data_IF_490481744075
#
_entry.id   IF_490481744075
#
_cell.length_a   1.000
_cell.length_b   1.000
_cell.length_c   1.000
_cell.angle_alpha   90.00
_cell.angle_beta   90.00
_cell.angle_gamma   90.00
#
_symmetry.space_group_name_H-M   'P 1'
#
loop_
_entity.id
_entity.type
_entity.pdbx_description
1 polymer ?
#
# COMPACT_ATOMS: atom_id res chain seq x y z
N UNK A 1 -2.86 0.76 12.80
CA UNK A 1 -3.62 -0.51 11.99
C UNK A 1 -1.71 -0.50 11.00
N UNK A 2 -1.70 -1.68 11.48
CA UNK A 2 -0.21 -2.31 11.05
C UNK A 2 -0.88 -2.93 9.66
N UNK A 3 0.35 -3.65 8.87
CA UNK A 3 -0.20 -4.51 7.48
C UNK A 3 -1.62 -5.51 7.94
N UNK A 4 -1.21 -6.54 8.75
CA UNK A 4 -1.83 -7.56 8.98
C UNK A 4 -3.55 -6.92 9.13
N UNK A 5 -4.06 -6.12 10.06
CA UNK A 5 -5.29 -5.50 10.39
C UNK A 5 -5.82 -4.57 9.06
N UNK A 6 -4.62 -3.53 8.21
CA UNK A 6 -5.29 -3.52 6.69
C UNK A 6 -5.43 -4.37 5.61
N UNK A 7 -4.90 -5.21 5.75
CA UNK A 7 -5.08 -6.49 5.15
C UNK A 7 -6.37 -7.55 5.17
N UNK A 8 -6.29 -7.27 6.76
CA UNK A 8 -8.18 -8.15 7.73
C UNK A 8 -8.94 -6.93 6.69
N UNK A 9 -9.20 -5.95 6.83
CA UNK A 9 -10.01 -5.12 6.21
C UNK A 9 -10.27 -5.69 4.57
N UNK A 10 -8.95 -5.37 3.86
CA UNK A 10 -9.07 -5.36 2.09
C UNK A 10 -9.97 -6.36 2.04
N UNK A 11 -8.79 -7.72 2.15
CA UNK A 11 -9.21 -9.10 1.92
C UNK A 11 -10.13 -10.33 2.59
N UNK A 12 -9.96 -9.81 3.94
CA UNK A 12 -10.52 -10.63 4.97
C UNK A 12 -11.86 -10.24 5.30
N UNK A 13 -12.74 -9.24 4.93
CA UNK A 13 -13.72 -9.20 5.24
C UNK A 13 -14.22 -8.70 6.58
N UNK A 14 -13.33 -7.94 7.38
CA UNK A 14 -13.00 -7.34 8.51
C UNK A 14 -13.87 -6.03 8.53
N UNK A 15 -14.63 -5.07 9.24
CA UNK A 15 -15.35 -4.18 9.08
C UNK A 15 -14.25 -3.01 9.54
N UNK A 16 -14.39 -1.87 9.01
CA UNK A 16 -13.84 -0.41 9.08
C UNK A 16 -14.69 0.04 10.02
N UNK A 17 -14.23 0.17 11.42
CA UNK A 17 -15.27 1.21 12.25
C UNK A 17 -13.71 1.77 13.28
N UNK A 18 -14.18 3.60 12.71
CA UNK A 18 -13.27 4.04 13.39
C UNK A 18 -14.00 4.42 14.68
N UNK A 19 -12.89 5.01 15.85
CA UNK A 19 -13.10 5.20 17.59
C UNK A 19 -14.09 6.11 16.97
N UNK A 20 -14.47 6.64 18.54
CA UNK A 20 -15.50 7.92 18.59
C UNK A 20 -14.34 8.85 18.69
N UNK A 21 -13.22 8.99 19.04
CA UNK A 21 -12.19 9.52 18.93
C UNK A 21 -11.61 10.26 18.10
N UNK A 22 -11.12 9.37 17.28
CA UNK A 22 -10.77 9.80 15.99
C UNK A 22 -11.84 10.68 15.25
N UNK A 23 -13.27 9.89 15.33
CA UNK A 23 -14.29 10.68 14.72
C UNK A 23 -14.37 12.36 15.41
N UNK A 24 -14.66 12.36 16.61
CA UNK A 24 -14.40 14.03 17.64
C UNK A 24 -12.90 14.42 16.84
N UNK A 25 -11.97 13.97 16.60
CA UNK A 25 -10.60 14.95 15.92
C UNK A 25 -10.72 15.15 14.85
N UNK A 26 -11.45 14.42 13.72
CA UNK A 26 -11.93 14.93 12.02
C UNK A 26 -12.85 16.36 12.10
N UNK A 27 -14.41 16.27 13.60
CA UNK A 27 -15.36 17.17 13.69
C UNK A 27 -14.70 18.24 14.00
N UNK A 28 -13.81 18.18 15.25
CA UNK A 28 -13.08 19.14 15.57
C UNK A 28 -11.80 20.06 14.50
N UNK A 29 -11.23 19.26 13.99
CA UNK A 29 -10.26 20.16 12.59
C UNK A 29 -11.61 20.43 11.79
N UNK A 30 -12.55 19.90 11.22
CA UNK A 30 -13.57 20.74 10.16
C UNK A 30 -14.18 21.95 11.33
N UNK A 31 -14.34 21.92 12.32
CA UNK A 31 -15.22 23.10 13.18
C UNK A 31 -14.22 24.49 12.90
N UNK A 32 -12.98 24.02 13.74
CA UNK A 32 -11.34 25.19 13.70
C UNK A 32 -11.92 25.63 12.56
N UNK A 33 -11.55 24.98 11.05
CA UNK A 33 -11.56 25.54 9.59
C UNK A 33 -12.47 26.22 9.16
N UNK A 34 -13.78 25.99 9.69
CA UNK A 34 -14.90 26.75 9.08
C UNK A 34 -14.70 28.07 10.06
N UNK A 35 -14.30 28.10 11.21
CA UNK A 35 -14.29 29.36 11.60
C UNK A 35 -13.22 30.20 11.15
N UNK A 36 -11.67 29.52 10.87
CA UNK A 36 -10.60 30.18 10.81
C UNK A 36 -10.74 30.82 9.68
N UNK A 37 -11.26 30.21 8.29
CA UNK A 37 -11.38 30.86 7.12
C UNK A 37 -11.84 31.85 7.16
N UNK A 38 -12.82 32.46 8.03
CA UNK A 38 -13.24 33.82 7.89
C UNK A 38 -12.25 34.87 7.72
N UNK A 39 -12.96 36.07 6.95
CA UNK A 39 -11.88 36.87 6.80
C UNK A 39 -10.44 36.41 6.22
N UNK A 40 -9.85 34.93 5.96
CA UNK A 40 -8.32 34.86 5.63
C UNK A 40 -8.66 34.26 4.47
N UNK A 41 -7.56 34.62 3.49
CA UNK A 41 -7.00 33.68 1.76
C UNK A 41 -6.74 32.17 2.40
N UNK A 42 -7.07 31.56 2.06
CA UNK A 42 -6.78 29.94 2.26
C UNK A 42 -7.05 29.33 0.90
N UNK A 43 -5.89 28.47 0.59
CA UNK A 43 -6.05 28.21 -0.83
C UNK A 43 -6.88 26.66 -0.64
N UNK A 44 -7.59 26.45 -2.17
CA UNK A 44 -8.94 25.52 -2.37
C UNK A 44 -9.87 25.36 -0.96
N UNK A 45 -10.12 26.65 -0.60
CA UNK A 45 -10.93 27.24 0.47
C UNK A 45 -12.27 28.51 -0.63
N UNK A 46 -11.35 29.47 -0.63
CA UNK A 46 -11.77 30.59 -0.93
C UNK A 46 -10.61 31.45 -1.95
N UNK A 47 -10.07 30.50 -2.85
CA UNK A 47 -9.20 30.42 -3.61
C UNK A 47 -9.62 29.22 -4.85
N UNK A 48 -9.14 29.66 -6.08
CA UNK A 48 -8.81 28.54 -7.18
C UNK A 48 -7.82 27.52 -6.98
N UNK A 49 -7.61 26.70 -7.59
CA UNK A 49 -6.97 25.81 -7.26
C UNK A 49 -5.37 25.83 -8.80
N UNK A 50 -4.52 25.18 -8.27
CA UNK A 50 -3.15 25.14 -9.22
C UNK A 50 -2.71 26.37 -10.17
N UNK A 51 -3.03 26.59 -11.34
CA UNK A 51 -3.07 28.06 -11.64
C UNK A 51 -3.64 29.12 -11.34
N UNK A 52 -4.91 29.00 -10.99
CA UNK A 52 -6.32 29.60 -10.71
C UNK A 52 -5.62 30.11 -8.79
N UNK A 53 -4.68 29.71 -8.39
CA UNK A 53 -4.86 29.99 -6.88
C UNK A 53 -4.77 31.12 -6.65
N UNK A 54 -4.66 32.38 -7.27
CA UNK A 54 -4.34 33.87 -7.11
C UNK A 54 -5.92 34.49 -7.18
N UNK A 55 -6.91 33.46 -7.72
CA UNK A 55 -8.41 34.16 -8.28
C UNK A 55 -9.25 33.80 -6.96
N UNK A 56 -9.59 34.87 -6.27
CA UNK A 56 -10.62 34.91 -5.60
C UNK A 56 -12.13 34.08 -6.12
N UNK A 57 -12.59 33.02 -4.93
CA UNK A 57 -13.81 32.25 -5.57
C UNK A 57 -14.80 33.31 -4.22
N UNK A 58 -15.94 33.76 -5.13
CA UNK A 58 -17.17 34.73 -3.59
C UNK A 58 -17.75 33.49 -3.36
N UNK A 59 -18.37 33.49 -2.08
CA UNK A 59 -18.79 32.36 -1.49
C UNK A 59 -20.13 31.30 -1.79
N UNK A 60 -20.54 32.28 -2.79
CA UNK A 60 -21.52 31.22 -3.23
C UNK A 60 -21.15 29.98 -4.56
N UNK A 61 -20.05 30.53 -4.89
CA UNK A 61 -19.58 29.28 -6.05
C UNK A 61 -18.26 28.52 -4.99
N UNK A 62 -18.20 28.62 -3.82
CA UNK A 62 -17.22 28.12 -3.42
C UNK A 62 -17.51 26.57 -3.58
N UNK A 63 -18.68 26.14 -3.16
CA UNK A 63 -19.69 25.09 -3.00
C UNK A 63 -19.39 24.22 -4.23
N UNK A 64 -19.98 24.23 -5.30
CA UNK A 64 -20.13 24.29 -6.70
C UNK A 64 -18.77 24.09 -7.15
N UNK A 65 -17.50 24.76 -6.73
CA UNK A 65 -15.62 24.54 -7.09
C UNK A 65 -15.89 23.41 -6.52
N UNK A 66 -15.90 22.86 -5.42
CA UNK A 66 -15.52 21.44 -4.90
C UNK A 66 -16.18 20.48 -5.97
N UNK A 67 -17.44 20.36 -6.18
CA UNK A 67 -18.02 19.25 -7.06
C UNK A 67 -17.56 19.21 -8.74
N UNK A 68 -16.91 20.39 -9.03
CA UNK A 68 -16.37 20.42 -10.44
C UNK A 68 -14.59 20.52 -10.51
N UNK A 69 -14.34 20.65 -9.22
CA UNK A 69 -13.03 19.84 -9.37
C UNK A 69 -13.16 18.69 -9.04
N UNK A 70 -14.16 17.70 -8.46
CA UNK A 70 -14.30 16.16 -8.78
C UNK A 70 -14.21 15.96 -10.07
N UNK A 71 -15.47 16.22 -10.64
CA UNK A 71 -15.46 16.28 -12.01
C UNK A 71 -14.06 16.34 -13.31
N UNK A 72 -13.73 17.34 -13.22
CA UNK A 72 -12.41 17.94 -14.22
C UNK A 72 -11.51 17.37 -13.99
N UNK A 73 -10.93 16.35 -12.79
CA UNK A 73 -9.88 15.52 -12.80
C UNK A 73 -10.58 14.14 -12.73
N UNK A 74 -11.45 13.82 -12.75
CA UNK A 74 -12.05 12.26 -13.05
C UNK A 74 -11.61 12.62 -14.55
N UNK A 75 -10.68 12.09 -15.32
CA UNK A 75 -10.36 12.61 -16.90
C UNK A 75 -9.38 11.02 -16.51
N UNK A 76 -9.11 10.01 -16.25
CA UNK A 76 -8.41 8.58 -16.44
C UNK A 76 -8.49 7.86 -17.40
N UNK A 77 -8.30 7.32 -17.23
CA UNK A 77 -8.09 6.21 -18.66
C UNK A 77 -7.83 4.71 -18.35
N UNK A 78 -7.93 3.68 -19.56
CA UNK A 78 -7.31 2.37 -19.85
C UNK A 78 -8.04 1.40 -19.03
N UNK A 79 -7.56 0.45 -18.09
CA UNK A 79 -8.91 -0.53 -17.83
C UNK A 79 -8.70 -0.29 -15.70
N UNK A 80 -10.11 -0.79 -15.36
CA UNK A 80 -10.69 -0.26 -14.52
C UNK A 80 -9.25 -0.88 -13.33
N UNK A 81 -9.11 -0.24 -12.13
CA UNK A 81 -8.53 -0.82 -11.09
C UNK A 81 -9.13 -2.19 -10.34
N UNK A 82 -8.72 -3.31 -9.88
CA UNK A 82 -9.37 -4.22 -9.20
C UNK A 82 -10.07 -3.65 -7.65
N UNK A 83 -11.49 -3.98 -7.66
CA UNK A 83 -11.97 -3.30 -6.46
C UNK A 83 -11.14 -3.58 -5.29
N UNK A 84 -10.02 -4.55 -5.08
CA UNK A 84 -8.95 -4.65 -3.66
C UNK A 84 -8.21 -3.41 -3.46
N UNK A 85 -7.74 -3.15 -4.98
CA UNK A 85 -7.31 -1.77 -5.05
C UNK A 85 -8.14 -0.57 -4.46
N UNK A 86 -9.15 -0.42 -5.35
CA UNK A 86 -10.18 0.84 -4.42
C UNK A 86 -10.38 0.27 -3.32
N UNK A 87 -10.62 -0.47 -2.69
CA UNK A 87 -11.12 -0.79 -1.38
C UNK A 87 -9.69 -0.12 -0.61
N UNK A 88 -8.35 -0.17 -0.72
CA UNK A 88 -6.83 -0.25 -0.26
C UNK A 88 -7.63 1.34 -0.11
N UNK A 89 -7.36 2.26 -1.49
CA UNK A 89 -7.53 3.54 -1.16
C UNK A 89 -7.97 4.41 -0.71
N UNK A 90 -9.55 3.84 -0.91
CA UNK A 90 -10.47 3.96 0.59
C UNK A 90 -10.61 4.01 1.84
N UNK A 91 -9.33 2.97 2.15
CA UNK A 91 -9.47 2.92 3.49
C UNK A 91 -8.08 3.97 4.15
N UNK A 92 -7.11 3.94 3.21
CA UNK A 92 -5.89 4.43 3.05
C UNK A 92 -6.56 6.15 3.43
N UNK A 93 -7.85 6.46 2.67
CA UNK A 93 -7.89 8.16 2.63
C UNK A 93 -8.46 8.02 3.63
N UNK A 94 -9.39 7.11 4.63
CA UNK A 94 -10.34 7.46 5.58
C UNK A 94 -9.42 7.27 6.86
N UNK A 95 -8.45 6.50 6.84
CA UNK A 95 -7.35 6.81 7.89
C UNK A 95 -6.49 8.22 8.14
N UNK A 96 -6.48 8.32 6.83
CA UNK A 96 -5.88 9.93 6.67
C UNK A 96 -6.56 11.07 6.92
N UNK A 97 -7.76 11.26 7.16
CA UNK A 97 -8.86 12.26 7.37
C UNK A 97 -9.31 11.60 9.15
N UNK A 98 -9.27 10.33 9.14
CA UNK A 98 -9.23 10.80 11.08
C UNK A 98 -7.76 11.07 11.47
N UNK A 99 -6.89 11.61 11.19
CA UNK A 99 -6.07 12.42 12.03
C UNK A 99 -6.37 13.61 12.13
N UNK A 100 -7.65 14.56 11.45
CA UNK A 100 -7.74 15.54 11.57
C UNK A 100 -7.11 16.96 10.71
N UNK A 101 -6.03 16.27 10.30
CA UNK A 101 -5.66 17.67 9.64
C UNK A 101 -6.13 17.96 8.00
N UNK A 102 -7.49 17.00 7.57
CA UNK A 102 -7.93 17.89 6.58
C UNK A 102 -9.00 17.86 6.60
N UNK A 103 -9.87 18.51 7.48
CA UNK A 103 -10.94 18.93 8.21
C UNK A 103 -12.08 19.14 7.25
N UNK A 104 -12.14 17.62 6.83
CA UNK A 104 -13.21 17.12 5.72
C UNK A 104 -14.80 16.86 6.81
N UNK A 105 -15.69 17.15 6.47
CA UNK A 105 -17.28 16.98 6.51
C UNK A 105 -17.48 15.50 7.36
N UNK A 106 -17.77 15.70 8.05
CA UNK A 106 -18.16 13.63 8.56
C UNK A 106 -19.10 13.34 7.83
N UNK A 107 -19.68 13.65 6.64
CA UNK A 107 -20.32 13.32 5.72
C UNK A 107 -19.67 12.39 4.94
N UNK A 108 -18.09 12.88 4.27
CA UNK A 108 -17.51 12.45 3.83
C UNK A 108 -16.50 11.32 4.85
N UNK A 109 -16.15 11.19 5.76
CA UNK A 109 -15.69 10.31 6.41
C UNK A 109 -16.81 8.82 6.92
N UNK A 110 -18.12 9.20 6.58
CA UNK A 110 -19.57 8.04 6.93
C UNK A 110 -19.80 7.83 5.09
N UNK A 111 -19.59 8.40 4.38
CA UNK A 111 -19.19 7.62 2.99
C UNK A 111 -18.30 6.65 2.68
N UNK A 112 -16.95 6.75 2.89
CA UNK A 112 -15.87 6.07 3.13
C UNK A 112 -15.88 4.75 3.31
N UNK A 113 -16.36 4.92 4.97
CA UNK A 113 -17.00 4.06 5.70
C UNK A 113 -17.96 3.13 5.44
N UNK A 114 -18.99 3.64 4.75
CA UNK A 114 -20.31 3.33 4.21
C UNK A 114 -19.95 2.06 3.08
N UNK A 115 -18.78 2.90 2.19
CA UNK A 115 -18.32 2.07 1.13
C UNK A 115 -17.25 1.07 1.05
N UNK A 116 -16.41 1.43 1.99
CA UNK A 116 -15.81 -0.08 3.00
C UNK A 116 -16.78 -1.20 3.20
N UNK A 117 -17.35 -1.09 4.17
CA UNK A 117 -18.57 -1.81 4.68
C UNK A 117 -19.48 -2.65 3.91
N UNK A 118 -19.76 -1.87 2.83
CA UNK A 118 -21.01 -2.27 1.84
C UNK A 118 -20.41 -3.17 0.65
N UNK A 119 -19.00 -3.13 0.72
CA UNK A 119 -18.37 -3.75 -0.61
C UNK A 119 -18.53 -2.90 -1.95
N UNK A 120 -19.01 -1.51 -1.97
CA UNK A 120 -19.32 -0.34 -2.91
C UNK A 120 -18.09 -0.25 -3.75
N UNK A 121 -17.21 0.02 -5.16
CA UNK A 121 -16.01 0.11 -5.47
C UNK A 121 -16.29 1.38 -6.67
N UNK A 122 -16.36 2.37 -6.66
CA UNK A 122 -16.45 3.65 -7.84
C UNK A 122 -15.26 2.93 -8.45
N UNK A 123 -15.94 2.82 -9.92
CA UNK A 123 -15.15 2.66 -11.12
C UNK A 123 -13.45 3.60 -11.06
N UNK A 124 -12.27 3.16 -11.18
CA UNK A 124 -11.05 4.32 -11.09
C UNK A 124 -10.25 3.67 -12.29
N UNK A 125 -10.09 4.51 -13.24
CA UNK A 125 -9.10 3.90 -14.25
C UNK A 125 -7.49 3.86 -13.98
N UNK A 126 -6.37 3.14 -14.76
CA UNK A 126 -5.40 2.82 -14.07
C UNK A 126 -4.28 3.61 -14.20
N UNK A 127 -4.89 4.51 -15.89
CA UNK A 127 -4.19 5.80 -15.72
C UNK A 127 -4.43 7.07 -15.87
N UNK A 128 -3.69 8.13 -15.42
CA UNK A 128 -3.57 9.31 -15.45
C UNK A 128 -3.21 10.00 -14.26
N UNK A 129 -2.37 9.38 -13.75
CA UNK A 129 -1.76 10.06 -12.66
C UNK A 129 -0.69 10.47 -13.19
N UNK A 130 0.32 11.60 -12.94
CA UNK A 130 1.55 11.77 -13.30
C UNK A 130 2.70 12.86 -11.76
N UNK A 131 1.40 12.11 -10.69
CA UNK A 131 2.31 12.67 -9.41
C UNK A 131 2.40 14.25 -9.28
N UNK A 132 1.28 14.98 -9.62
CA UNK A 132 1.34 16.11 -9.88
C UNK A 132 0.04 16.62 -8.03
N UNK A 133 0.59 17.00 -6.87
CA UNK A 133 -0.57 16.79 -5.92
C UNK A 133 -0.75 15.54 -5.58
N UNK A 134 0.03 14.09 -5.88
CA UNK A 134 0.02 13.14 -5.41
C UNK A 134 -1.08 12.36 -6.77
N UNK A 135 -2.10 11.33 -6.12
CA UNK A 135 -2.90 10.58 -6.95
C UNK A 135 -4.21 11.18 -7.26
N UNK A 136 -4.55 12.63 -7.75
CA UNK A 136 -5.09 13.54 -8.09
C UNK A 136 -6.34 12.95 -9.21
N UNK A 137 -6.28 12.20 -10.07
CA UNK A 137 -6.97 11.65 -10.65
C UNK A 137 -7.55 10.23 -10.41
N UNK A 138 -6.80 9.51 -9.48
CA UNK A 138 -7.67 8.04 -9.07
C UNK A 138 -8.08 8.64 -8.06
N UNK A 139 -8.19 9.57 -6.98
CA UNK A 139 -9.38 10.20 -6.52
C UNK A 139 -9.93 10.88 -6.59
N UNK A 140 -10.23 11.62 -8.15
CA UNK A 140 -11.34 12.13 -8.45
C UNK A 140 -11.95 11.25 -8.68
N UNK A 141 -11.75 9.97 -9.59
CA UNK A 141 -12.80 9.14 -9.77
C UNK A 141 -13.25 8.67 -8.51
N UNK A 142 -12.57 8.25 -7.21
CA UNK A 142 -13.27 7.75 -6.18
C UNK A 142 -13.76 9.34 -5.44
N UNK A 143 -13.31 9.75 -5.64
CA UNK A 143 -14.67 11.83 -5.80
C UNK A 143 -16.04 11.60 -6.31
N UNK A 144 -16.02 11.20 -7.44
CA UNK A 144 -16.78 11.17 -8.56
C UNK A 144 -18.11 10.08 -8.07
N UNK A 145 -17.62 9.08 -7.42
CA UNK A 145 -18.47 7.95 -6.81
C UNK A 145 -18.72 8.34 -5.87
N UNK A 146 -18.15 9.25 -5.23
CA UNK A 146 -18.62 9.46 -3.40
C UNK A 146 -20.12 10.05 -3.78
N UNK A 147 -20.18 11.34 -4.42
CA UNK A 147 -21.09 11.70 -5.09
C UNK A 147 -21.90 11.13 -5.71
N UNK A 148 -22.03 9.99 -5.94
CA UNK A 148 -22.92 9.45 -6.53
C UNK A 148 -23.03 8.89 -8.03
N UNK A 149 -21.69 10.24 -8.76
CA UNK A 149 -21.91 9.96 -10.16
C UNK A 149 -20.44 8.57 -10.85
N UNK A 150 -20.72 8.71 -12.32
CA UNK A 150 -19.94 7.62 -12.45
C UNK A 150 -20.36 6.34 -12.77
N UNK A 151 -19.73 5.05 -12.83
CA UNK A 151 -20.11 4.00 -12.71
C UNK A 151 -18.90 3.40 -11.54
N UNK A 152 -19.71 2.20 -11.16
CA UNK A 152 -18.68 0.96 -9.40
C UNK A 152 -18.73 -0.22 -9.93
N UNK A 153 -18.86 -0.93 -8.91
CA UNK A 153 -18.75 -2.32 -9.03
C UNK A 153 -19.97 -2.21 -7.17
N UNK A 154 -20.73 -3.47 -7.65
CA UNK A 154 -21.58 -4.30 -6.45
C UNK A 154 -21.46 -5.12 -6.18
N UNK A 155 -21.48 -6.11 -5.24
CA UNK A 155 -21.46 -7.71 -5.22
C UNK A 155 -21.14 -8.70 -6.60
N UNK A 156 -20.26 -8.07 -7.63
CA UNK A 156 -19.99 -8.31 -8.63
C UNK A 156 -20.15 -7.17 -10.35
N UNK A 157 -21.48 -7.08 -9.85
CA UNK A 157 -22.53 -6.02 -10.52
C UNK A 157 -21.62 -5.01 -10.83
N UNK A 158 -21.35 -4.34 -12.51
CA UNK A 158 -21.15 -3.33 -12.75
C UNK A 158 -22.24 -2.01 -13.56
N UNK A 159 -22.73 -0.84 -13.22
CA UNK A 159 -23.48 -0.36 -13.25
C UNK A 159 -23.54 1.56 -12.64
N UNK A 160 -24.34 2.11 -13.29
CA UNK A 160 -24.31 3.40 -12.71
C UNK A 160 -23.94 3.92 -10.99
N UNK A 161 -23.28 4.66 -10.41
CA UNK A 161 -23.60 4.83 -8.99
C UNK A 161 -24.60 5.01 -8.46
N UNK A 162 -25.06 5.68 -9.09
CA UNK A 162 -26.42 6.08 -8.56
C UNK A 162 -27.36 4.33 -8.65
N UNK A 163 -27.33 4.00 -9.48
CA UNK A 163 -28.19 2.57 -9.26
C UNK A 163 -27.66 1.89 -7.91
N UNK A 164 -26.03 1.44 -7.98
CA UNK A 164 -25.68 0.98 -7.13
C UNK A 164 -25.78 1.50 -5.51
N UNK A 165 -25.77 2.91 -5.22
CA UNK A 165 -25.62 3.37 -4.01
C UNK A 165 -27.16 2.81 -3.54
N UNK A 166 -28.18 3.03 -4.55
CA UNK A 166 -29.53 3.21 -4.05
C UNK A 166 -29.90 1.12 -4.12
N UNK A 167 -29.23 0.25 -4.64
CA UNK A 167 -29.28 -1.07 -4.56
C UNK A 167 -28.24 -1.57 -3.04
N UNK A 168 -27.14 -0.73 -2.47
CA UNK A 168 -26.36 -0.95 -1.68
C UNK A 168 -27.35 -0.28 0.02
N UNK A 169 -28.05 0.19 -0.33
CA UNK A 169 -29.15 1.13 0.71
C UNK A 169 -27.80 2.13 1.16
N UNK A 170 -26.96 3.17 0.13
CA UNK A 170 -26.01 4.07 0.87
C UNK A 170 -26.41 5.14 0.13
N UNK A 171 -26.37 6.49 0.72
CA UNK A 171 -26.56 7.61 -0.16
C UNK A 171 -25.23 8.53 -0.58
N UNK A 172 -25.31 9.17 -1.39
CA UNK A 172 -24.36 9.84 -1.98
C UNK A 172 -23.83 10.99 -0.93
N UNK A 173 -23.16 11.43 -0.79
CA UNK A 173 -22.24 12.20 -0.11
C UNK A 173 -22.09 13.58 -0.79
N UNK A 174 -22.58 15.05 0.16
CA UNK A 174 -22.77 15.89 -0.15
C UNK A 174 -21.46 16.87 0.32
N UNK A 175 -20.74 17.78 -0.52
CA UNK A 175 -19.36 18.13 -0.60
C UNK A 175 -19.60 19.33 0.28
N UNK A 176 -18.54 19.71 1.13
CA UNK A 176 -18.61 20.97 2.03
C UNK A 176 -17.16 21.91 1.56
N UNK A 177 -17.21 22.65 2.61
CA UNK A 177 -15.87 23.41 2.57
C UNK A 177 -15.00 23.38 1.54
N UNK A 178 -14.09 22.15 1.84
CA UNK A 178 -12.63 21.76 1.27
C UNK A 178 -13.09 20.58 0.74
N UNK A 179 -13.97 19.36 1.08
CA UNK A 179 -14.28 18.43 0.76
C UNK A 179 -13.84 17.33 -0.53
N UNK A 180 -14.28 18.36 -1.60
CA UNK A 180 -13.50 17.75 -3.40
C UNK A 180 -11.99 18.07 -3.08
N UNK A 181 -11.70 19.30 -2.46
CA UNK A 181 -9.70 19.46 -2.44
C UNK A 181 -9.41 18.07 -1.72
N UNK A 182 -9.89 18.30 -0.24
CA UNK A 182 -9.68 17.06 0.27
C UNK A 182 -9.08 15.76 0.14
N UNK A 183 -10.51 15.05 -0.95
CA UNK A 183 -10.46 13.68 -1.58
C UNK A 183 -9.41 13.51 -2.39
N UNK A 184 -9.39 14.55 -3.11
CA UNK A 184 -8.27 14.54 -4.41
C UNK A 184 -6.81 14.45 -4.40
N UNK A 185 -6.62 15.48 -3.00
CA UNK A 185 -5.26 15.52 -2.68
C UNK A 185 -4.50 14.66 -1.82
N UNK A 186 -3.41 13.80 -2.02
CA UNK A 186 -2.85 13.07 -1.74
C UNK A 186 -2.25 11.91 -2.11
N UNK A 187 -1.84 10.53 -1.22
CA UNK A 187 -0.89 9.43 -1.81
C UNK A 187 -2.10 8.56 -1.56
N UNK A 188 -3.30 8.59 -1.46
CA UNK A 188 -3.98 7.44 -0.86
C UNK A 188 -4.03 5.76 -1.88
N UNK A 189 -4.17 6.64 -3.30
CA UNK A 189 -3.91 5.41 -4.35
C UNK A 189 -2.62 4.70 -4.56
N UNK A 190 -1.86 5.46 -4.25
CA UNK A 190 -0.35 4.69 -4.18
C UNK A 190 0.06 3.87 -3.15
N UNK A 191 -0.25 4.46 -1.94
CA UNK A 191 -0.24 3.96 -0.80
C UNK A 191 -0.75 2.52 -0.35
N UNK A 192 -2.18 3.16 -0.48
CA UNK A 192 -3.36 1.32 -0.60
C UNK A 192 -2.59 0.32 -1.46
N UNK A 193 -2.19 0.92 -3.16
CA UNK A 193 -1.68 -0.60 -4.01
C UNK A 193 -0.58 -1.04 -3.71
N UNK A 194 0.20 0.04 -2.48
CA UNK A 194 1.93 -0.40 -2.40
C UNK A 194 1.58 -1.37 -1.35
N UNK A 195 0.93 -0.94 0.07
CA UNK A 195 0.71 -2.23 0.72
C UNK A 195 -0.13 -2.98 0.49
N UNK A 196 -0.86 -4.03 -0.46
CA UNK A 196 -1.24 -5.01 -1.00
C UNK A 196 -0.01 -5.46 -1.87
N UNK A 197 0.88 -4.52 -2.82
CA UNK A 197 1.85 -5.21 -3.09
C UNK A 197 3.23 -5.68 -2.60
N UNK A 198 3.06 -5.02 -1.38
CA UNK A 198 4.18 -5.34 0.19
C UNK A 198 3.45 -6.94 0.72
N UNK A 199 2.17 -7.12 0.47
CA UNK A 199 1.20 -8.38 1.08
C UNK A 199 1.66 -9.65 0.13
N UNK A 200 1.44 -9.16 -0.88
CA UNK A 200 1.88 -9.86 -2.24
C UNK A 200 3.47 -10.55 -2.02
N UNK A 201 4.42 -9.30 -1.93
CA UNK A 201 5.82 -9.47 -2.13
C UNK A 201 6.22 -10.46 -1.22
N UNK A 202 5.32 -10.50 0.61
CA UNK A 202 6.04 -11.43 1.46
C UNK A 202 5.18 -12.80 1.09
N UNK A 203 3.98 -12.84 0.67
CA UNK A 203 3.87 -14.62 0.03
C UNK A 203 4.58 -15.04 -1.42
N UNK A 204 4.91 -14.59 -2.04
CA UNK A 204 5.97 -14.56 -2.98
C UNK A 204 7.62 -15.27 -2.27
N UNK A 205 7.63 -14.15 -1.55
CA UNK A 205 8.91 -15.03 -0.63
C UNK A 205 8.63 -16.12 0.12
N UNK A 206 7.55 -16.33 1.21
CA UNK A 206 6.96 -17.49 1.75
C UNK A 206 7.43 -18.90 0.85
N UNK A 207 6.70 -18.59 -1.00
CA UNK A 207 6.49 -19.40 -1.39
C UNK A 207 8.08 -19.98 -2.25
N UNK A 208 8.97 -18.89 -2.10
CA UNK A 208 10.74 -19.36 -2.40
C UNK A 208 11.35 -19.95 -2.39
N UNK A 209 11.10 -19.41 -0.21
CA UNK A 209 11.72 -20.14 0.55
C UNK A 209 11.22 -21.45 0.59
N UNK A 210 10.41 -21.99 0.42
CA UNK A 210 9.62 -23.51 0.52
C UNK A 210 10.44 -23.83 -0.58
N UNK A 211 10.03 -23.53 -1.77
CA UNK A 211 10.77 -24.05 -2.94
C UNK A 211 11.84 -24.43 -3.22
N UNK A 212 12.77 -23.49 -2.47
CA UNK A 212 14.68 -23.49 -2.52
C UNK A 212 14.41 -24.24 -1.18
N UNK A 213 13.88 -24.78 -0.35
CA UNK A 213 14.33 -26.11 0.96
C UNK A 213 13.65 -26.94 -0.06
N UNK A 214 12.29 -27.21 -0.50
CA UNK A 214 12.39 -28.11 -1.38
C UNK A 214 13.44 -28.84 -2.56
N UNK A 215 13.67 -28.03 -3.35
CA UNK A 215 15.10 -28.27 -4.31
C UNK A 215 16.26 -28.48 -3.50
N UNK A 216 16.12 -28.50 -1.97
CA UNK A 216 17.37 -28.47 -1.75
C UNK A 216 17.79 -30.25 -1.17
N UNK A 217 16.51 -30.61 -0.72
CA UNK A 217 15.90 -31.96 -0.53
C UNK A 217 16.17 -33.00 -1.84
N UNK A 218 15.40 -32.52 -2.75
CA UNK A 218 15.13 -33.46 -3.84
C UNK A 218 16.53 -33.29 -4.41
N UNK A 219 17.40 -32.43 -4.78
CA UNK A 219 18.70 -32.33 -5.27
C UNK A 219 20.07 -33.21 -3.54
N UNK A 220 19.03 -33.94 -3.02
CA UNK A 220 19.70 -34.46 -1.79
C UNK A 220 21.49 -33.16 -1.60
N UNK A 221 21.15 -32.40 -1.46
CA UNK A 221 22.17 -31.15 -1.45
C UNK A 221 22.81 -31.65 0.02
N UNK A 222 24.10 -30.60 0.14
CA UNK A 222 24.64 -30.48 1.48
C UNK A 222 23.68 -29.44 2.23
N UNK A 223 23.76 -29.70 3.51
CA UNK A 223 22.92 -28.59 4.17
C UNK A 223 23.31 -27.58 4.73
N UNK A 224 25.08 -27.58 4.58
CA UNK A 224 26.02 -26.85 4.94
C UNK A 224 25.81 -25.25 4.94
N UNK A 225 25.65 -24.97 3.50
CA UNK A 225 25.13 -23.57 3.04
C UNK A 225 23.86 -22.82 3.82
N UNK A 226 22.86 -23.51 4.47
CA UNK A 226 21.85 -23.63 5.50
C UNK A 226 22.35 -23.18 7.34
N UNK A 227 23.58 -23.16 7.22
CA UNK A 227 24.11 -23.41 8.87
C UNK A 227 24.31 -22.25 9.50
N UNK A 228 23.60 -22.47 10.44
CA UNK A 228 23.85 -20.92 11.67
C UNK A 228 24.98 -20.43 11.43
N UNK A 229 26.41 -21.03 11.34
CA UNK A 229 27.31 -20.64 11.94
C UNK A 229 27.77 -19.82 10.53
N UNK A 230 27.60 -20.35 8.63
CA UNK A 230 27.76 -19.89 7.73
C UNK A 230 26.91 -18.87 7.84
N UNK A 231 26.08 -18.39 7.98
CA UNK A 231 24.95 -17.27 7.76
C UNK A 231 25.29 -16.38 8.80
N UNK A 232 25.42 -16.47 10.14
CA UNK A 232 26.31 -15.79 10.95
C UNK A 232 27.31 -15.35 11.10
N UNK A 233 27.78 -15.57 9.97
CA UNK A 233 29.08 -14.61 10.00
C UNK A 233 28.82 -13.40 8.77
N UNK A 234 27.81 -13.26 8.38
CA UNK A 234 27.10 -12.01 8.00
C UNK A 234 26.05 -11.79 8.50
N UNK A 235 26.63 -10.17 8.68
CA UNK A 235 25.25 -9.40 9.54
C UNK A 235 23.68 -9.21 8.89
N UNK A 236 24.09 -9.73 8.16
CA UNK A 236 22.88 -8.89 7.40
C UNK A 236 21.71 -10.23 8.07
N UNK A 237 20.41 -9.59 8.36
CA UNK A 237 19.26 -9.97 9.06
C UNK A 237 18.58 -10.80 8.05
N UNK A 238 17.95 -10.49 7.07
CA UNK A 238 16.85 -11.28 6.26
C UNK A 238 18.17 -12.80 5.23
N UNK A 239 19.16 -12.59 5.11
CA UNK A 239 20.30 -13.70 4.53
C UNK A 239 20.01 -14.81 6.32
N UNK A 240 19.95 -14.12 7.04
CA UNK A 240 19.85 -15.57 8.47
C UNK A 240 18.75 -16.17 8.43
N UNK A 241 17.49 -15.34 8.36
CA UNK A 241 16.54 -15.10 8.76
C UNK A 241 16.29 -16.31 7.80
N UNK A 242 16.62 -15.80 6.76
CA UNK A 242 15.92 -17.16 5.20
C UNK A 242 16.52 -18.25 5.78
N UNK A 243 17.60 -18.32 5.77
CA UNK A 243 18.58 -19.89 6.22
C UNK A 243 18.06 -20.20 7.38
N UNK A 244 17.77 -19.77 8.38
CA UNK A 244 17.27 -20.23 9.48
C UNK A 244 15.77 -21.22 9.03
N UNK A 245 14.51 -20.39 8.19
CA UNK A 245 13.40 -21.04 7.78
C UNK A 245 13.84 -21.99 7.10
N UNK A 246 14.94 -22.20 5.69
CA UNK A 246 14.99 -23.49 5.20
C UNK A 246 15.58 -24.07 5.91
N UNK A 247 16.19 -24.29 6.96
CA UNK A 247 16.91 -25.13 8.15
C UNK A 247 15.55 -25.79 8.54
N UNK A 248 14.60 -24.54 9.05
CA UNK A 248 13.28 -25.18 9.91
C UNK A 248 12.81 -26.20 9.22
N UNK A 249 12.82 -25.82 7.58
CA UNK A 249 11.58 -26.51 6.71
C UNK A 249 12.49 -28.04 6.42
N UNK A 250 13.35 -28.08 5.96
CA UNK A 250 14.38 -29.65 5.99
C UNK A 250 14.49 -30.32 7.04
N UNK A 251 13.61 -29.95 8.31
CA UNK A 251 14.38 -29.95 9.70
C UNK A 251 14.20 -31.72 9.49
N UNK A 252 14.82 -32.70 9.71
CA UNK A 252 14.14 -34.18 9.91
C UNK A 252 14.75 -34.95 8.58
N UNK A 253 14.74 -34.19 7.75
CA UNK A 253 14.98 -34.85 6.45
C UNK A 253 15.71 -35.74 5.91
N UNK A 254 15.41 -36.94 5.51
CA UNK A 254 16.65 -37.89 5.00
C UNK A 254 17.32 -37.88 3.96
N UNK A 255 17.11 -36.60 2.74
CA UNK A 255 17.59 -37.03 1.71
C UNK A 255 18.40 -35.44 1.73
N UNK A 256 18.70 -34.61 2.65
CA UNK A 256 19.82 -33.82 2.79
C UNK A 256 21.41 -34.51 3.00
N UNK A 257 22.28 -33.79 2.94
CA UNK A 257 23.78 -34.49 3.13
C UNK A 257 24.27 -33.72 4.30
N UNK A 258 24.89 -34.32 5.00
CA UNK A 258 25.89 -34.07 6.56
C UNK A 258 27.08 -34.06 5.65
N UNK A 259 28.03 -32.92 5.67
CA UNK A 259 29.78 -32.88 5.24
C UNK A 259 30.34 -33.42 5.93
N UNK A 260 29.68 -33.02 7.20
CA UNK A 260 30.98 -33.85 8.11
C UNK A 260 31.03 -34.96 8.40
N UNK A 261 30.24 -36.18 8.17
CA UNK A 261 29.45 -37.54 8.13
C UNK A 261 29.93 -38.00 6.43
N UNK A 262 30.05 -37.73 6.02
CA UNK A 262 30.21 -37.62 5.04
C UNK A 262 31.73 -37.52 4.14
N UNK A 263 31.67 -36.23 3.48
CA UNK A 263 33.09 -36.14 2.97
C UNK A 263 34.02 -35.61 3.63
N UNK A 264 34.01 -35.26 4.72
CA UNK A 264 34.96 -35.63 5.78
C UNK A 264 35.29 -36.73 6.73
N UNK A 265 34.54 -37.74 6.94
CA UNK A 265 34.86 -38.84 7.38
C UNK A 265 35.32 -39.71 6.00
N UNK A 266 36.36 -39.17 5.01
CA UNK A 266 36.55 -40.10 4.10
C UNK A 266 35.69 -41.10 3.18
N UNK A 267 34.55 -40.83 2.85
CA UNK A 267 33.60 -41.43 2.60
C UNK A 267 33.63 -41.50 1.19
N UNK A 268 34.03 -40.26 0.34
CA UNK A 268 33.97 -39.54 -0.97
C UNK A 268 34.99 -40.90 -1.95
N UNK A 269 34.54 -40.79 -2.93
CA UNK A 269 34.99 -41.61 -4.17
C UNK A 269 35.67 -40.49 -5.07
N UNK A 270 37.05 -41.41 -5.19
CA UNK A 270 37.49 -40.89 -6.64
C UNK A 270 37.63 -41.55 -7.83
N UNK A 271 37.05 -41.18 -9.16
CA UNK A 271 37.39 -41.91 -10.49
C UNK A 271 38.90 -41.95 -10.80
N UNK A 272 39.00 -42.84 -11.63
CA UNK A 272 40.21 -43.43 -12.11
C UNK A 272 41.42 -42.29 -12.96
N UNK A 273 40.69 -40.96 -13.28
CA UNK A 273 41.15 -39.80 -13.65
C UNK A 273 41.50 -38.78 -12.32
N UNK A 274 41.21 -39.02 -11.14
CA UNK A 274 41.42 -38.11 -9.73
C UNK A 274 40.17 -37.32 -9.65
N UNK A 275 39.17 -37.52 -10.18
CA UNK A 275 37.79 -36.50 -10.02
C UNK A 275 36.79 -37.35 -9.06
N UNK A 276 36.54 -36.53 -8.25
CA UNK A 276 35.57 -37.00 -7.12
C UNK A 276 34.10 -36.94 -7.63
N UNK A 277 33.38 -38.26 -7.08
CA UNK A 277 31.94 -38.90 -8.26
C UNK A 277 30.67 -38.04 -7.84
N UNK A 278 31.37 -37.20 -6.49
CA UNK A 278 30.09 -36.26 -5.83
C UNK A 278 30.30 -35.07 -6.29
N UNK A 279 29.25 -34.20 -6.11
CA UNK A 279 29.85 -32.61 -6.32
C UNK A 279 29.82 -32.37 -4.92
N UNK A 280 31.28 -31.76 -5.18
CA UNK A 280 31.66 -31.18 -3.37
C UNK A 280 31.54 -30.02 -2.66
N UNK A 281 30.92 -29.63 -3.62
CA UNK A 281 29.93 -27.87 -3.60
C UNK A 281 29.08 -28.20 -4.40
N UNK A 282 27.42 -27.55 -3.83
CA UNK A 282 26.19 -27.10 -4.82
C UNK A 282 26.31 -25.50 -5.82
N UNK A 283 25.62 -26.06 -6.66
CA UNK A 283 25.73 -24.83 -7.25
C UNK A 283 25.19 -24.01 -6.77
N UNK A 284 25.72 -22.27 -7.85
CA UNK A 284 25.45 -21.15 -6.63
C UNK A 284 23.55 -20.72 -6.85
N UNK A 285 22.94 -21.21 -7.40
CA UNK A 285 21.63 -21.36 -7.74
C UNK A 285 20.40 -21.78 -6.35
N UNK A 286 21.40 -23.32 -5.95
CA UNK A 286 20.55 -23.72 -4.26
C UNK A 286 21.79 -23.21 -3.30
N UNK A 287 23.24 -22.65 -3.53
CA UNK A 287 24.13 -22.76 -1.95
C UNK A 287 23.75 -21.13 -1.84
N UNK A 288 23.59 -20.77 -2.75
CA UNK A 288 23.45 -19.06 -2.93
C UNK A 288 21.83 -18.75 -2.68
N UNK A 289 20.81 -19.21 -2.14
CA UNK A 289 19.02 -19.01 -2.26
C UNK A 289 19.52 -17.68 -0.80
N UNK A 290 20.03 -18.30 0.41
CA UNK A 290 20.06 -17.53 1.41
C UNK A 290 20.56 -15.62 1.91
N UNK A 291 21.46 -15.98 0.42
CA UNK A 291 21.74 -14.83 -0.47
C UNK A 291 21.56 -13.76 -1.16
N UNK A 292 20.68 -14.53 -2.22
CA UNK A 292 19.85 -14.03 -2.87
C UNK A 292 18.11 -13.46 -2.34
N UNK A 293 17.67 -14.28 -1.34
CA UNK A 293 16.26 -13.86 -1.13
C UNK A 293 16.65 -12.97 0.42
N UNK A 294 17.47 -12.93 0.95
CA UNK A 294 17.82 -12.22 2.26
C UNK A 294 17.61 -10.70 1.76
N UNK A 295 18.35 -9.97 1.18
CA UNK A 295 18.26 -8.82 0.52
C UNK A 295 16.46 -8.17 0.49
N UNK A 296 16.12 -9.24 -0.58
CA UNK A 296 14.67 -9.36 -0.94
C UNK A 296 13.40 -9.20 0.81
N UNK A 297 14.10 -10.08 1.46
CA UNK A 297 13.33 -9.59 2.45
C UNK A 297 13.23 -8.37 3.67
N UNK A 298 14.58 -8.08 3.33
CA UNK A 298 15.40 -6.66 4.28
C UNK A 298 14.48 -5.52 3.11
N UNK A 299 14.51 -5.64 1.75
CA UNK A 299 13.70 -4.72 0.94
C UNK A 299 12.34 -4.27 1.30
N UNK A 300 11.48 -5.68 1.61
CA UNK A 300 10.19 -5.99 1.84
C UNK A 300 9.98 -5.06 3.50
N UNK A 301 10.48 -5.46 3.54
CA UNK A 301 10.56 -4.49 5.61
C UNK A 301 10.62 -3.08 5.46
N UNK A 302 11.70 -2.81 4.73
CA UNK A 302 12.02 -1.46 4.39
C UNK A 302 10.47 -0.94 3.52
N UNK A 303 9.79 -1.53 2.49
CA UNK A 303 9.20 -1.19 1.68
C UNK A 303 7.60 -0.97 3.31
N UNK A 304 7.54 -2.23 3.48
CA UNK A 304 6.11 -2.11 4.39
C UNK A 304 6.40 -0.85 5.69
N UNK A 305 7.48 -0.77 6.35
CA UNK A 305 7.66 0.41 7.11
C UNK A 305 7.29 1.78 6.47
N UNK A 306 7.85 2.03 5.14
CA UNK A 306 7.43 3.14 5.04
C UNK A 306 5.94 3.42 4.25
N UNK A 307 5.42 2.68 3.62
CA UNK A 307 4.03 2.36 3.51
C UNK A 307 3.03 2.92 4.71
N UNK A 308 3.67 2.34 5.84
CA UNK A 308 2.76 1.79 7.11
C UNK A 308 2.86 3.64 7.89
N UNK A 309 4.20 4.36 7.39
CA UNK A 309 4.51 5.45 8.20
C UNK A 309 4.11 6.77 7.18
N UNK A 310 3.61 6.48 5.63
CA UNK A 310 2.72 7.25 5.13
C UNK A 310 1.16 6.99 5.41
N UNK A 311 0.64 5.56 5.36
CA UNK A 311 -0.32 5.24 5.83
C UNK A 311 -1.34 6.07 7.26
N UNK A 312 0.07 6.06 8.48
CA UNK A 312 0.17 7.45 9.26
C UNK A 312 0.22 8.49 9.56
N UNK A 313 0.29 9.18 8.29
CA UNK A 313 0.58 10.32 8.28
C UNK A 313 -0.98 11.29 7.75
N UNK A 314 -0.56 13.13 7.17
CA UNK A 314 -1.25 13.63 6.52
C UNK A 314 -0.93 14.11 5.45
N UNK A 315 -1.28 13.56 4.48
CA UNK A 315 -0.71 13.84 2.66
C UNK A 315 -1.51 14.79 2.40
N UNK A 316 -2.04 16.00 3.01
CA UNK A 316 -3.06 17.14 2.36
C UNK A 316 -2.05 18.45 2.31
N UNK A 317 -2.87 19.05 1.11
CA UNK A 317 -2.15 20.41 1.14
C UNK A 317 -3.61 21.49 1.17
N UNK A 318 -4.11 21.88 1.85
CA UNK A 318 -3.77 23.00 2.83
C UNK A 318 -3.97 21.87 4.38
N UNK A 319 -2.41 21.30 5.02
CA UNK A 319 -2.84 20.95 6.58
C UNK A 319 -3.18 21.96 7.46
N UNK A 320 -4.65 21.34 8.04
CA UNK A 320 -5.44 22.21 9.26
C UNK A 320 -4.78 21.38 10.65
N UNK A 321 -4.08 22.22 11.53
CA UNK A 321 -3.93 22.02 13.07
C UNK A 321 -5.05 22.87 13.75
N UNK A 322 -5.70 22.07 14.60
CA UNK A 322 -6.69 23.13 15.53
C UNK A 322 -6.30 23.43 16.62
N UNK A 323 -6.41 24.95 16.60
CA UNK A 323 -6.05 25.72 17.93
C UNK A 323 -4.56 26.29 17.15
N UNK A 324 -3.71 25.61 15.89
CA UNK A 324 -2.49 26.20 15.50
C UNK A 324 -2.62 26.63 14.66
N UNK A 325 -3.69 26.54 13.43
CA UNK A 325 -3.76 27.20 11.73
C UNK A 325 -4.22 26.47 11.19
N UNK A 326 -4.01 27.09 10.21
CA UNK A 326 -3.57 26.39 8.61
C UNK A 326 -2.16 26.60 7.86
N UNK A 327 -2.15 25.97 7.13
CA UNK A 327 -0.69 25.32 6.49
C UNK A 327 -0.47 24.80 5.06
N UNK A 328 0.28 25.40 4.57
CA UNK A 328 0.68 25.41 2.91
C UNK A 328 1.73 24.37 2.95
N UNK A 329 1.47 23.53 1.99
CA UNK A 329 2.51 22.18 1.99
C UNK A 329 2.56 21.62 0.90
N UNK A 330 3.72 20.46 1.07
CA UNK A 330 3.56 19.71 -0.40
C UNK A 330 3.79 17.97 0.17
N UNK A 331 2.97 18.28 1.19
CA UNK A 331 3.18 16.52 1.99
C UNK A 331 2.15 15.72 0.96
N UNK A 332 2.03 15.98 0.00
CA UNK A 332 0.96 15.10 -0.88
C UNK A 332 2.12 14.63 -1.88
N UNK A 333 3.33 15.41 -1.97
CA UNK A 333 4.41 14.64 -2.73
C UNK A 333 4.82 13.24 -2.57
N UNK A 334 4.92 11.94 -3.32
CA UNK A 334 4.73 10.46 -3.11
C UNK A 334 5.77 10.17 -3.50
N UNK A 335 7.13 10.86 -3.36
CA UNK A 335 8.63 10.52 -3.60
C UNK A 335 8.57 9.65 -2.34
N UNK A 336 8.35 9.22 -1.06
CA UNK A 336 8.45 8.09 -0.21
C UNK A 336 8.34 6.99 -1.02
N UNK A 337 7.22 6.78 -1.19
CA UNK A 337 6.25 5.24 -1.87
C UNK A 337 6.72 5.35 -3.23
N UNK A 338 6.90 6.29 -4.32
CA UNK A 338 7.78 5.85 -5.66
C UNK A 338 8.76 5.58 -5.24
N UNK A 339 9.67 5.22 -4.77
CA UNK A 339 11.13 5.27 -4.03
C UNK A 339 10.87 3.99 -3.69
N UNK A 340 10.35 3.18 -2.60
CA UNK A 340 9.94 2.14 -2.17
C UNK A 340 9.77 1.17 -2.89
N UNK A 341 8.31 1.63 -4.25
CA UNK A 341 8.02 0.97 -4.97
C UNK A 341 9.19 0.24 -5.94
N UNK A 342 9.84 0.68 -6.31
CA UNK A 342 10.83 0.92 -7.38
C UNK A 342 11.86 0.04 -6.84
N UNK A 343 12.64 0.09 -5.81
CA UNK A 343 13.27 -0.76 -5.01
C UNK A 343 12.24 -2.34 -4.47
N UNK A 344 10.67 -2.06 -4.16
CA UNK A 344 10.32 -3.38 -4.17
C UNK A 344 10.21 -4.16 -5.35
N UNK A 345 10.21 -3.69 -6.44
CA UNK A 345 10.07 -3.65 -7.87
C UNK A 345 11.14 -4.75 -8.11
N UNK A 346 12.51 -3.86 -8.14
CA UNK A 346 14.13 -4.61 -8.17
C UNK A 346 13.96 -6.26 -7.31
N UNK A 347 13.51 -5.89 -6.14
CA UNK A 347 14.01 -7.09 -5.44
C UNK A 347 12.74 -8.37 -5.60
N UNK A 348 11.84 -8.01 -5.88
CA UNK A 348 10.88 -9.16 -6.96
C UNK A 348 11.11 -10.06 -7.92
N UNK A 349 11.96 -8.63 -8.69
CA UNK A 349 12.66 -9.41 -10.25
C UNK A 349 13.73 -10.20 -9.76
N UNK A 350 14.23 -10.09 -8.64
CA UNK A 350 15.68 -11.16 -7.63
C UNK A 350 14.91 -12.23 -7.27
N UNK A 351 13.56 -12.27 -7.20
CA UNK A 351 13.32 -13.94 -6.88
C UNK A 351 13.29 -14.55 -8.00
N UNK A 352 12.82 -13.93 -9.17
CA UNK A 352 12.70 -14.84 -10.16
C UNK A 352 13.76 -15.77 -11.02
N UNK A 353 14.98 -14.79 -10.72
CA UNK A 353 16.64 -15.09 -10.78
C UNK A 353 17.00 -16.68 -10.47
#
# INVERSE_FOLDING_TARGET
MDLDGFISIILGGARFSPSNAELELADRSHAYLSEYASGKVIYGINTGFGPMAQVAIPEADRRSLQYNLVRSHASGAGADLPDEAIRAMLLVRAVTFLKGGSAVTRGVLDGLSNYLNTGVCPTVPELGGVGASGDLVQQAHLGLGLIGEGTGTYQGKKDSMSAILKAAGVSPIELGLRDGLAILNGTACMTGIGLLNVHHAYRLLDHSIAMGSLLTEVLCSWDDHLSETLNGAKRHAGQREVAERMRANIAGSKLTRDRSGHLYAGKEEVDANGVFTELVQEHYSIRCIPQILGPVLDTIRNAEKVLLDELHSVDDNTLTVADHGVFHGGNFHGDQVALEMDKLRLAVVKMCM
#
